data_IF_112609115058
#
_entry.id   IF_112609115058
#
_cell.length_a   1.000
_cell.length_b   1.000
_cell.length_c   1.000
_cell.angle_alpha   90.00
_cell.angle_beta   90.00
_cell.angle_gamma   90.00
#
_symmetry.space_group_name_H-M   'P 1'
#
loop_
_entity.id
_entity.type
_entity.pdbx_description
1 polymer ?
#
# COMPACT_ATOMS: atom_id res chain seq x y z
N UNK A 1 -7.42 14.14 -4.78
CA UNK A 1 -7.86 12.57 -4.59
C UNK A 1 -6.97 11.57 -6.08
N UNK A 2 -6.65 10.43 -4.75
CA UNK A 2 -6.54 9.21 -6.05
C UNK A 2 -7.12 9.05 -6.58
N UNK A 3 -7.49 8.74 -8.32
CA UNK A 3 -8.45 8.22 -8.73
C UNK A 3 -7.88 7.47 -9.83
N UNK A 4 -8.21 5.43 -9.83
CA UNK A 4 -8.20 4.84 -10.66
C UNK A 4 -9.46 4.63 -11.94
N UNK A 5 -9.58 4.47 -12.72
CA UNK A 5 -10.11 4.69 -13.77
C UNK A 5 -10.24 3.58 -15.12
N UNK A 6 -11.17 2.38 -15.10
CA UNK A 6 -11.35 1.61 -16.11
C UNK A 6 -10.44 0.66 -16.43
N UNK A 7 -8.99 0.25 -15.32
CA UNK A 7 -7.75 0.18 -15.52
C UNK A 7 -7.87 -1.84 -15.73
N UNK A 8 -7.52 -2.00 -17.25
CA UNK A 8 -7.14 -3.29 -17.71
C UNK A 8 -5.57 -3.72 -17.68
N UNK A 9 -5.61 -4.69 -17.58
CA UNK A 9 -3.86 -5.57 -17.45
C UNK A 9 -3.90 -6.81 -17.93
N UNK A 10 -3.52 -7.38 -18.63
CA UNK A 10 -3.16 -8.58 -18.66
C UNK A 10 -1.83 -8.84 -19.04
N UNK A 11 -1.27 -10.31 -18.49
CA UNK A 11 0.21 -11.11 -19.15
C UNK A 11 -0.18 -11.94 -19.91
N UNK A 12 0.70 -11.68 -21.25
CA UNK A 12 0.21 -12.63 -22.52
C UNK A 12 -1.29 -12.27 -22.39
N UNK A 13 -1.69 -13.88 -22.28
CA UNK A 13 -3.12 -14.30 -22.71
C UNK A 13 -4.18 -13.91 -21.44
N UNK A 14 -3.29 -14.14 -20.16
CA UNK A 14 -4.02 -13.88 -18.93
C UNK A 14 -4.25 -12.41 -18.49
N UNK A 15 -5.49 -12.16 -18.49
CA UNK A 15 -6.27 -11.25 -17.83
C UNK A 15 -6.26 -11.23 -16.21
N UNK A 16 -5.79 -10.14 -15.80
CA UNK A 16 -5.37 -10.08 -14.65
C UNK A 16 -5.88 -9.03 -14.02
N UNK A 17 -6.14 -8.14 -14.54
CA UNK A 17 -6.94 -6.93 -14.23
C UNK A 17 -7.94 -6.40 -15.12
N UNK A 18 -9.32 -6.13 -15.18
CA UNK A 18 -10.56 -6.07 -15.79
C UNK A 18 -11.21 -4.78 -15.40
N UNK A 19 -11.14 -3.67 -15.99
CA UNK A 19 -12.45 -2.77 -15.80
C UNK A 19 -11.97 -2.23 -14.10
N UNK A 20 -10.75 -2.20 -13.68
CA UNK A 20 -11.00 -1.95 -12.10
C UNK A 20 -10.97 -0.50 -11.79
N UNK A 21 -11.99 -0.03 -11.29
CA UNK A 21 -12.08 1.17 -11.20
C UNK A 21 -12.38 2.07 -9.51
N UNK A 22 -11.78 2.48 -8.94
CA UNK A 22 -11.98 3.32 -7.50
C UNK A 22 -11.22 4.35 -7.22
N UNK A 23 -11.46 5.00 -5.71
CA UNK A 23 -10.80 6.45 -5.56
C UNK A 23 -10.49 6.38 -4.44
N UNK A 24 -9.08 6.81 -3.97
CA UNK A 24 -9.23 7.63 -2.60
C UNK A 24 -8.50 8.64 -2.04
N UNK A 25 -9.86 9.06 -1.50
CA UNK A 25 -9.47 10.50 -0.67
C UNK A 25 -8.16 10.96 -0.10
N UNK A 26 -7.70 11.94 0.20
CA UNK A 26 -6.85 12.49 0.87
C UNK A 26 -7.36 12.14 2.62
N UNK A 27 -6.79 11.41 2.95
CA UNK A 27 -7.05 11.08 4.71
C UNK A 27 -8.03 9.33 4.92
N UNK A 28 -8.18 9.00 3.66
CA UNK A 28 -8.91 8.27 4.14
C UNK A 28 -8.06 6.66 3.58
N UNK A 29 -8.11 5.85 4.23
CA UNK A 29 -7.26 4.28 4.38
C UNK A 29 -8.61 3.38 3.82
N UNK A 30 -7.89 3.03 2.58
CA UNK A 30 -8.70 1.51 1.75
C UNK A 30 -7.62 0.94 1.68
N UNK A 31 -8.48 -0.52 2.37
CA UNK A 31 -8.37 -1.69 1.91
C UNK A 31 -8.40 -2.37 0.96
N UNK A 32 -7.21 -3.37 0.25
CA UNK A 32 -7.70 -4.41 -1.11
C UNK A 32 -7.47 -5.53 -0.48
N UNK A 33 -7.82 -6.44 -0.42
CA UNK A 33 -8.01 -8.16 0.19
C UNK A 33 -8.40 -9.06 -0.83
N UNK A 34 -7.85 -10.09 -1.11
CA UNK A 34 -8.13 -11.40 -1.87
C UNK A 34 -7.15 -12.18 -1.80
N UNK A 35 -7.45 -13.24 -2.43
CA UNK A 35 -6.45 -14.60 -2.10
C UNK A 35 -5.41 -14.09 -2.82
N UNK A 36 -4.00 -15.11 -2.89
CA UNK A 36 -3.02 -15.55 -3.17
C UNK A 36 -2.79 -15.62 -4.72
N UNK A 37 -2.81 -14.53 -5.83
CA UNK A 37 -2.04 -14.55 -6.67
C UNK A 37 -3.56 -14.25 -7.64
N UNK A 38 -4.68 -13.18 -6.86
CA UNK A 38 -5.44 -12.50 -7.29
C UNK A 38 -5.08 -11.41 -8.42
N UNK A 39 -4.18 -10.74 -8.54
CA UNK A 39 -3.36 -9.09 -8.97
C UNK A 39 -3.73 -8.54 -8.01
N UNK A 40 -3.62 -8.58 -6.54
CA UNK A 40 -3.20 -7.11 -6.09
C UNK A 40 -1.84 -6.92 -5.66
N UNK A 41 -1.00 -7.64 -5.83
CA UNK A 41 0.07 -6.73 -6.10
C UNK A 41 0.24 -6.20 -7.30
N UNK A 42 -0.31 -6.82 -8.55
CA UNK A 42 -0.53 -6.06 -10.12
C UNK A 42 -1.14 -4.74 -10.39
N UNK A 43 -2.25 -4.82 -9.30
CA UNK A 43 -2.89 -3.39 -9.09
C UNK A 43 -2.14 -2.42 -8.37
N UNK A 44 -1.75 -2.66 -7.41
CA UNK A 44 -1.11 -1.78 -6.06
C UNK A 44 0.59 -1.53 -7.54
N UNK A 45 1.16 -2.25 -8.17
CA UNK A 45 2.00 -1.60 -8.99
C UNK A 45 1.77 -1.00 -10.50
N UNK A 46 1.02 -1.18 -10.75
CA UNK A 46 0.14 -0.32 -12.09
C UNK A 46 -0.54 1.17 -11.29
N UNK A 47 -0.85 1.01 -10.44
CA UNK A 47 -1.19 2.05 -9.01
C UNK A 47 0.13 3.15 -8.81
N UNK A 48 0.99 2.80 -8.54
CA UNK A 48 2.27 2.60 -7.60
C UNK A 48 3.26 3.46 -9.10
N UNK A 49 2.46 3.28 -10.80
CA UNK A 49 3.65 3.25 -12.17
C UNK A 49 4.56 2.56 -11.97
N UNK A 50 4.51 1.18 -11.45
CA UNK A 50 5.67 0.79 -11.76
C UNK A 50 5.48 -0.36 -13.09
N UNK A 51 4.45 -0.66 -13.29
CA UNK A 51 4.00 -1.05 -14.23
C UNK A 51 2.52 -0.31 -14.96
N UNK A 52 2.53 -0.43 -16.49
CA UNK A 52 1.09 0.60 -17.25
C UNK A 52 0.54 -0.71 -17.37
N UNK A 53 -0.82 -0.02 -17.06
CA UNK A 53 -2.06 -0.62 -17.76
C UNK A 53 -2.32 -0.60 -19.12
N UNK A 54 -2.98 -1.82 -19.58
CA UNK A 54 -3.08 -1.93 -21.12
C UNK A 54 -4.08 -1.01 -21.86
N UNK A 55 -4.83 -0.78 -20.45
CA UNK A 55 -6.50 0.11 -20.69
C UNK A 55 -6.47 0.68 -19.18
N UNK A 56 -7.02 2.12 -19.60
CA UNK A 56 -7.89 2.98 -18.12
C UNK A 56 -6.31 4.23 -17.83
N UNK A 57 -6.65 4.46 -16.62
CA UNK A 57 -6.10 5.81 -16.12
C UNK A 57 -6.22 5.35 -14.56
N UNK A 58 -4.54 6.18 -14.34
CA UNK A 58 -4.57 6.03 -12.50
C UNK A 58 -3.68 7.95 -12.17
N UNK A 59 -4.77 8.31 -11.88
CA UNK A 59 -5.12 9.37 -11.75
C UNK A 59 -4.47 9.96 -10.29
N UNK A 60 -3.45 11.00 -9.69
CA UNK A 60 -3.16 11.08 -8.65
C UNK A 60 -3.31 13.17 -8.36
N UNK A 61 -4.53 13.56 -7.81
CA UNK A 61 -4.83 15.20 -8.10
C UNK A 61 -4.66 15.35 -9.72
N UNK A 62 -5.41 14.93 -10.68
CA UNK A 62 -5.68 15.03 -12.11
C UNK A 62 -4.58 14.46 -12.52
N UNK A 63 -3.54 14.46 -12.22
CA UNK A 63 -2.09 14.08 -13.08
C UNK A 63 -2.26 12.72 -13.13
N UNK A 64 -1.78 12.29 -14.31
CA UNK A 64 -1.90 10.74 -15.14
C UNK A 64 -0.35 10.31 -14.66
N UNK A 65 -0.55 9.20 -14.45
CA UNK A 65 0.71 8.31 -14.63
C UNK A 65 1.79 8.40 -15.70
N UNK A 66 0.75 7.81 -16.85
CA UNK A 66 1.40 7.65 -18.26
C UNK A 66 1.53 9.16 -18.74
N UNK A 67 0.90 10.18 -18.35
CA UNK A 67 1.61 11.15 -19.17
C UNK A 67 2.81 12.10 -18.64
N UNK A 68 2.77 12.21 -17.23
CA UNK A 68 3.48 13.17 -16.44
C UNK A 68 3.97 12.25 -15.37
N UNK A 69 4.37 10.69 -15.44
CA UNK A 69 5.02 10.44 -14.47
C UNK A 69 5.75 10.29 -13.24
N UNK A 70 6.76 11.58 -13.67
CA UNK A 70 7.52 11.98 -12.28
C UNK A 70 6.84 12.88 -11.65
N UNK A 71 5.78 13.69 -11.87
CA UNK A 71 5.11 14.65 -11.44
C UNK A 71 3.90 13.57 -10.71
N UNK A 72 3.21 12.65 -11.07
CA UNK A 72 2.87 11.47 -10.74
C UNK A 72 3.72 10.73 -9.08
N UNK A 73 4.52 10.38 -9.62
CA UNK A 73 5.61 9.93 -8.58
C UNK A 73 6.29 10.62 -7.84
N UNK A 74 6.00 11.95 -7.68
CA UNK A 74 6.27 12.72 -6.45
C UNK A 74 4.99 12.52 -5.34
N UNK A 75 4.28 12.19 -5.71
CA UNK A 75 3.01 12.06 -5.01
C UNK A 75 2.60 10.52 -4.42
N UNK A 76 2.66 9.79 -5.29
CA UNK A 76 2.58 8.39 -4.92
C UNK A 76 3.96 7.68 -4.36
N UNK A 77 3.28 6.91 -3.26
CA UNK A 77 4.78 6.06 -3.34
C UNK A 77 3.91 4.51 -3.18
N UNK A 78 4.60 3.85 -3.68
CA UNK A 78 4.60 2.12 -3.48
C UNK A 78 5.20 1.65 -2.51
N UNK A 79 5.35 1.19 -1.43
CA UNK A 79 6.04 0.19 -0.60
C UNK A 79 5.51 -1.17 -0.80
N UNK A 80 6.17 -1.64 -1.51
CA UNK A 80 6.46 -3.56 -1.67
C UNK A 80 6.39 -4.62 -0.55
N UNK A 81 5.75 -5.09 -0.61
CA UNK A 81 6.16 -6.38 0.49
C UNK A 81 7.35 -6.87 0.83
N UNK A 82 7.91 -7.09 2.12
CA UNK A 82 9.25 -7.82 1.90
C UNK A 82 10.19 -7.10 2.46
N UNK A 83 10.18 -6.22 2.44
CA UNK A 83 11.38 -5.02 2.85
C UNK A 83 11.88 -4.56 1.40
N UNK A 84 11.43 -5.21 0.29
CA UNK A 84 12.23 -4.75 -1.21
C UNK A 84 12.28 -3.39 -1.20
N UNK A 85 12.00 -2.62 -0.92
CA UNK A 85 12.27 -0.73 -0.73
C UNK A 85 13.45 -0.67 -0.47
N UNK A 86 14.10 -1.56 0.66
CA UNK A 86 15.71 -1.52 0.84
C UNK A 86 17.00 -2.02 0.15
N UNK A 87 17.95 -0.81 0.39
CA UNK A 87 19.39 -1.68 -0.52
C UNK A 87 19.60 -2.27 0.41
N UNK A 88 20.03 -3.66 -0.21
CA UNK A 88 21.53 -4.60 0.91
C UNK A 88 22.59 -3.72 1.34
N UNK A 89 23.20 -2.61 0.29
CA UNK A 89 24.37 -1.92 1.39
C UNK A 89 24.17 -0.94 1.91
N UNK A 90 23.22 -0.21 1.92
CA UNK A 90 22.52 0.90 2.61
C UNK A 90 22.37 0.76 4.28
N UNK A 91 22.76 1.44 4.86
CA UNK A 91 21.81 1.88 6.15
C UNK A 91 20.82 2.29 6.40
N UNK A 92 19.77 2.27 7.56
CA UNK A 92 17.94 2.56 7.37
C UNK A 92 18.58 4.42 7.63
N UNK A 93 19.51 4.40 8.27
CA UNK A 93 20.10 5.79 8.55
C UNK A 93 20.11 6.21 7.02
N UNK A 94 20.82 6.30 6.26
CA UNK A 94 20.94 6.55 4.78
C UNK A 94 20.02 6.53 3.63
N UNK A 95 18.95 5.27 4.25
CA UNK A 95 17.55 5.46 3.20
C UNK A 95 16.74 6.36 3.68
N UNK A 96 16.41 6.98 5.01
CA UNK A 96 16.16 7.80 5.48
C UNK A 96 16.26 9.47 4.73
N UNK A 97 17.60 9.56 5.03
CA UNK A 97 18.28 10.87 4.51
C UNK A 97 18.09 11.04 2.95
N UNK A 98 18.21 9.64 2.13
CA UNK A 98 18.01 9.80 0.57
C UNK A 98 16.44 9.62 0.34
N UNK A 99 15.78 9.21 1.04
CA UNK A 99 14.74 9.85 0.83
C UNK A 99 13.66 11.05 0.76
N UNK A 100 14.81 11.79 1.98
CA UNK A 100 14.29 12.97 2.54
C UNK A 100 14.61 14.27 1.71
N UNK A 101 15.85 13.55 0.90
CA UNK A 101 16.56 14.32 -0.33
C UNK A 101 15.89 14.03 -1.55
N UNK A 102 15.41 13.31 -2.14
CA UNK A 102 14.90 13.14 -3.31
C UNK A 102 13.36 13.33 -3.04
N UNK A 103 12.55 12.97 -1.90
CA UNK A 103 11.07 13.39 -1.88
C UNK A 103 10.71 14.91 -1.18
N UNK A 104 12.02 16.00 -1.40
CA UNK A 104 12.43 17.34 -0.55
C UNK A 104 11.29 17.54 0.80
N UNK A 105 11.69 16.36 1.19
CA UNK A 105 10.57 16.08 2.68
C UNK A 105 11.58 17.13 3.64
N UNK A 106 10.62 18.24 4.53
CA UNK A 106 10.98 18.48 5.37
C UNK A 106 10.52 18.20 7.20
N UNK A 107 9.97 16.43 6.70
CA UNK A 107 10.28 15.94 8.08
C UNK A 107 11.43 15.47 8.82
N UNK A 108 11.28 15.48 10.24
CA UNK A 108 12.07 15.44 10.96
C UNK A 108 13.15 13.37 10.99
N UNK A 109 13.99 13.76 11.33
CA UNK A 109 14.37 12.35 10.77
C UNK A 109 14.61 12.30 12.06
N UNK A 110 14.99 12.40 13.86
CA UNK A 110 14.67 11.79 14.49
C UNK A 110 13.15 11.71 15.20
N UNK A 111 12.02 12.44 14.94
CA UNK A 111 10.84 12.28 15.15
C UNK A 111 10.40 10.85 14.35
N UNK A 112 10.58 10.87 13.11
CA UNK A 112 10.34 9.48 12.25
C UNK A 112 11.18 8.09 12.91
N UNK A 113 11.96 8.16 13.54
CA UNK A 113 12.82 7.53 13.36
C UNK A 113 12.68 6.84 14.71
N UNK A 114 12.17 7.43 16.15
CA UNK A 114 11.53 7.21 17.33
C UNK A 114 10.07 6.79 17.08
N UNK A 115 9.52 7.19 16.02
CA UNK A 115 8.39 6.64 16.29
C UNK A 115 7.87 5.12 15.64
N UNK A 116 9.12 4.43 14.60
CA UNK A 116 9.15 3.38 13.72
C UNK A 116 9.57 2.64 13.73
N UNK A 117 10.86 2.92 14.45
CA UNK A 117 12.25 1.87 14.53
C UNK A 117 12.92 2.08 15.93
N UNK A 118 13.78 0.98 16.31
CA UNK A 118 14.82 1.60 17.57
C UNK A 118 15.95 1.84 16.94
N UNK A 119 16.83 2.31 18.52
CA UNK A 119 18.04 2.79 18.07
C UNK A 119 18.92 2.45 17.38
N UNK A 120 18.96 1.29 17.83
CA UNK A 120 20.18 -0.38 16.88
C UNK A 120 19.72 -0.30 15.14
N UNK A 121 18.63 0.13 14.89
CA UNK A 121 18.69 -0.47 13.51
C UNK A 121 18.65 0.60 12.82
N UNK A 122 19.10 2.03 13.04
CA UNK A 122 19.58 3.34 11.96
C UNK A 122 20.55 3.20 11.59
N UNK A 123 21.86 2.07 12.27
CA UNK A 123 23.25 1.73 12.00
C UNK A 123 23.35 0.79 11.23
N UNK A 124 22.11 -0.24 11.09
CA UNK A 124 21.58 -1.53 10.40
C UNK A 124 21.70 -1.19 8.71
N UNK A 125 22.29 -2.02 8.14
CA UNK A 125 22.56 -2.10 6.79
C UNK A 125 20.92 -2.86 6.54
N UNK A 126 20.38 -3.06 5.28
CA UNK A 126 19.76 -4.14 4.74
C UNK A 126 19.59 -5.13 4.72
N UNK A 127 20.74 -5.65 4.37
CA UNK A 127 20.83 -7.12 4.30
C UNK A 127 21.34 -7.85 5.89
N UNK A 128 21.07 -6.82 7.23
CA UNK A 128 21.00 -7.24 8.45
C UNK A 128 20.13 -7.09 9.17
N UNK A 129 18.64 -6.74 8.22
CA UNK A 129 17.58 -6.29 8.71
C UNK A 129 16.84 -8.10 9.10
N UNK A 130 16.30 -8.43 10.19
CA UNK A 130 15.33 -9.21 9.42
C UNK A 130 13.85 -8.88 8.81
N UNK A 131 13.08 -9.66 8.79
CA UNK A 131 12.09 -9.55 7.31
C UNK A 131 11.03 -7.95 8.41
N UNK A 132 10.70 -8.30 9.99
CA UNK A 132 10.00 -7.42 10.73
C UNK A 132 10.56 -5.90 10.48
N UNK A 133 12.14 -5.90 10.72
CA UNK A 133 13.09 -4.69 10.61
C UNK A 133 12.53 -4.03 9.42
N UNK A 134 12.77 -4.85 8.48
CA UNK A 134 12.41 -4.37 7.14
C UNK A 134 11.51 -3.95 6.76
N UNK A 135 10.38 -4.38 7.27
CA UNK A 135 8.67 -4.19 7.52
C UNK A 135 8.74 -2.41 8.44
N UNK A 136 9.38 -2.21 9.15
CA UNK A 136 9.59 -1.65 10.07
C UNK A 136 10.54 0.10 9.83
N UNK A 137 11.54 -0.61 8.82
CA UNK A 137 12.16 0.40 8.11
C UNK A 137 11.44 0.84 6.66
N UNK A 138 10.49 0.34 5.96
CA UNK A 138 9.74 0.68 4.89
C UNK A 138 8.59 1.36 5.69
N UNK A 139 7.86 1.49 6.68
CA UNK A 139 7.31 2.49 7.04
C UNK A 139 7.97 3.68 7.47
N UNK A 140 9.10 3.90 8.15
CA UNK A 140 10.15 5.05 8.00
C UNK A 140 10.00 5.95 6.72
N UNK A 141 10.64 4.98 6.01
CA UNK A 141 10.97 5.42 4.66
C UNK A 141 9.49 6.16 4.20
N UNK A 142 8.37 5.59 4.54
CA UNK A 142 7.05 6.14 3.73
C UNK A 142 6.93 7.41 4.70
N UNK A 143 6.96 7.31 6.17
CA UNK A 143 6.91 9.09 6.88
C UNK A 143 7.80 9.51 6.54
N UNK A 144 9.10 9.52 6.32
CA UNK A 144 9.88 10.35 5.72
C UNK A 144 9.90 10.79 4.29
N UNK A 145 8.94 10.18 3.27
CA UNK A 145 8.58 11.00 2.01
C UNK A 145 7.45 11.73 2.07
N UNK A 146 6.78 11.96 2.96
CA UNK A 146 5.57 12.39 3.11
C UNK A 146 4.43 12.64 1.85
N UNK A 147 4.86 11.34 1.35
CA UNK A 147 3.82 10.93 0.25
C UNK A 147 2.47 11.24 0.45
N UNK A 148 1.69 11.89 -0.94
CA UNK A 148 0.43 12.81 -0.86
C UNK A 148 -0.60 10.83 -0.75
N UNK A 149 -0.24 10.18 -1.37
CA UNK A 149 -1.24 8.57 -1.66
C UNK A 149 -0.19 7.64 -0.82
N UNK A 150 -0.02 6.60 -0.21
CA UNK A 150 0.86 5.79 0.29
C UNK A 150 0.46 4.21 -0.36
N UNK A 151 0.58 3.19 -0.89
CA UNK A 151 0.34 2.60 -1.20
C UNK A 151 1.37 1.20 -0.56
N UNK A 152 0.65 0.47 0.33
CA UNK A 152 1.20 -0.30 1.06
C UNK A 152 1.08 -1.89 0.86
N UNK A 153 1.97 -2.63 0.30
CA UNK A 153 1.43 -4.23 -0.54
C UNK A 153 1.89 -4.84 0.90
N UNK A 154 1.19 -5.83 1.44
CA UNK A 154 1.07 -7.26 2.58
C UNK A 154 2.07 -5.97 3.32
N UNK A 155 1.93 -5.35 4.20
CA UNK A 155 3.08 -4.24 5.54
C UNK A 155 2.95 -4.76 6.52
N UNK A 156 1.99 -5.48 7.25
CA UNK A 156 2.12 -6.31 8.39
C UNK A 156 2.81 -7.90 8.50
N UNK A 157 3.01 -8.08 6.93
CA UNK A 157 3.66 -9.67 6.76
C UNK A 157 4.72 -9.88 7.58
N UNK A 158 4.87 -10.61 8.68
CA UNK A 158 6.49 -10.95 9.36
C UNK A 158 6.51 -10.05 10.96
N UNK A 159 5.37 -9.21 11.15
CA UNK A 159 5.08 -8.90 12.38
C UNK A 159 4.64 -9.68 13.58
N UNK A 160 4.99 -9.02 14.33
CA UNK A 160 4.54 -9.79 15.54
C UNK A 160 3.32 -8.64 16.17
N UNK A 161 2.07 -9.36 17.00
CA UNK A 161 1.28 -7.91 17.55
C UNK A 161 1.66 -6.59 18.21
N UNK A 162 2.55 -6.40 18.45
CA UNK A 162 3.17 -5.30 19.16
C UNK A 162 3.44 -4.19 17.70
N UNK A 163 4.56 -4.87 16.50
CA UNK A 163 5.01 -4.32 15.56
C UNK A 163 3.94 -4.28 14.79
N UNK A 164 2.44 -4.69 14.76
CA UNK A 164 1.14 -4.90 13.73
C UNK A 164 0.36 -3.43 14.51
N UNK A 165 0.09 -3.43 15.67
CA UNK A 165 -0.12 -2.10 16.84
C UNK A 165 0.58 -0.58 16.61
N UNK A 166 1.99 -0.56 15.92
CA UNK A 166 2.69 0.48 15.98
C UNK A 166 2.39 0.61 14.70
N UNK A 167 2.30 -0.09 13.51
CA UNK A 167 2.25 0.03 11.91
C UNK A 167 0.52 1.26 12.35
N UNK A 168 -0.62 0.58 12.50
CA UNK A 168 -1.56 0.57 12.27
C UNK A 168 -2.08 2.17 13.41
N UNK A 169 -1.06 2.54 14.11
CA UNK A 169 -0.77 3.70 14.68
C UNK A 169 -0.82 4.72 14.02
N UNK A 170 0.71 4.76 13.33
CA UNK A 170 1.39 5.20 12.19
C UNK A 170 0.06 5.62 11.24
N UNK A 171 -0.06 4.61 10.44
CA UNK A 171 -0.54 4.52 9.34
C UNK A 171 -1.97 5.85 9.81
N UNK A 172 -2.73 5.51 10.97
CA UNK A 172 -3.52 6.43 11.67
C UNK A 172 -3.41 7.75 11.00
N UNK A 173 -1.86 7.78 11.98
CA UNK A 173 -1.41 9.38 12.10
C UNK A 173 -1.03 10.59 10.52
N UNK A 174 -0.88 9.43 9.74
CA UNK A 174 -0.18 9.66 8.58
C UNK A 174 -1.74 10.08 8.00
N UNK A 175 -3.01 9.21 7.82
CA UNK A 175 -4.50 9.27 7.16
C UNK A 175 -5.02 10.62 8.00
N UNK A 176 -4.53 11.29 9.40
CA UNK A 176 -4.96 12.38 10.15
C UNK A 176 -4.23 13.66 9.42
N UNK A 177 -3.21 13.65 8.80
CA UNK A 177 -2.63 14.34 7.80
C UNK A 177 -2.77 14.57 6.47
N UNK A 178 -3.88 14.09 5.89
CA UNK A 178 -4.41 14.05 4.87
C UNK A 178 -3.70 13.04 3.92
N UNK A 179 -2.58 12.19 3.88
CA UNK A 179 -2.10 11.35 3.73
C UNK A 179 -3.17 10.30 3.08
N UNK A 180 -3.72 9.71 1.82
CA UNK A 180 -4.40 8.72 1.04
C UNK A 180 -3.69 7.35 1.14
N UNK A 181 -4.27 6.50 1.34
CA UNK A 181 -4.15 5.08 1.86
C UNK A 181 -4.54 4.09 1.33
N UNK A 182 -3.78 3.45 0.52
CA UNK A 182 -3.90 1.86 0.27
C UNK A 182 -3.06 0.53 0.79
N UNK A 183 -3.82 -0.17 1.29
CA UNK A 183 -3.04 -1.43 1.52
C UNK A 183 -3.92 -2.35 1.26
N UNK A 184 -2.61 -3.47 0.70
CA UNK A 184 -3.38 -4.81 0.56
C UNK A 184 -3.13 -5.46 1.77
N UNK A 185 -3.91 -6.34 2.27
CA UNK A 185 -3.64 -7.09 3.15
C UNK A 185 -4.72 -8.48 3.80
N UNK A 186 -4.19 -9.74 3.93
CA UNK A 186 -5.39 -10.79 4.29
C UNK A 186 -5.48 -10.78 5.92
N UNK A 187 -5.31 -9.74 6.62
CA UNK A 187 -5.55 -9.97 8.01
C UNK A 187 -7.18 -8.84 8.13
N UNK A 188 -7.91 -10.02 7.96
CA UNK A 188 -9.15 -8.86 7.78
C UNK A 188 -9.91 -8.75 8.81
N UNK A 189 -9.45 -8.86 9.84
CA UNK A 189 -10.47 -8.47 10.86
C UNK A 189 -8.90 -7.13 11.81
N UNK A 190 -8.24 -7.00 11.36
CA UNK A 190 -7.92 -5.26 11.32
C UNK A 190 -8.18 -4.76 10.43
N UNK A 191 -8.11 -4.84 8.84
CA UNK A 191 -9.49 -4.38 7.91
C UNK A 191 -10.76 -3.88 8.29
N UNK A 192 -11.14 -4.53 9.59
CA UNK A 192 -12.67 -3.99 9.77
C UNK A 192 -12.45 -3.00 10.83
N UNK A 193 -11.88 -2.95 11.13
CA UNK A 193 -11.25 -1.69 12.52
C UNK A 193 -10.54 -0.52 12.33
N UNK A 194 -9.61 -0.69 11.28
CA UNK A 194 -8.42 0.25 10.79
C UNK A 194 -8.83 0.83 9.41
N UNK A 195 -9.85 0.63 8.44
CA UNK A 195 -10.15 0.91 7.17
C UNK A 195 -11.45 1.28 6.97
N UNK A 196 -11.53 2.94 6.09
CA UNK A 196 -12.87 3.21 5.84
C UNK A 196 -13.44 2.71 5.30
N UNK A 197 -12.69 2.04 4.03
CA UNK A 197 -13.28 1.43 2.81
C UNK A 197 -12.54 -0.10 2.65
N UNK A 198 -12.95 -1.23 2.39
CA UNK A 198 -12.74 -2.27 1.94
C UNK A 198 -13.03 -2.73 0.18
N UNK A 199 -12.14 -2.83 -0.52
CA UNK A 199 -12.57 -3.62 -2.04
C UNK A 199 -12.01 -5.34 -1.79
N UNK A 200 -12.75 -6.48 -2.41
CA UNK A 200 -12.53 -7.23 -2.79
C UNK A 200 -11.98 -8.00 -3.99
N UNK A 201 -10.66 -8.01 -4.80
CA UNK A 201 -10.20 -8.24 -6.05
C UNK A 201 -10.49 -10.13 -6.30
N UNK A 202 -11.58 -9.95 -7.42
CA UNK A 202 -12.47 -11.28 -7.53
C UNK A 202 -12.21 -11.49 -9.13
N UNK A 203 -11.59 -12.45 -10.10
CA UNK A 203 -11.74 -12.76 -10.99
C UNK A 203 -11.35 -10.77 -12.07
N UNK A 204 -10.34 -10.33 -11.20
CA UNK A 204 -9.55 -9.44 -11.88
C UNK A 204 -10.27 -7.89 -12.11
N UNK A 205 -11.68 -8.04 -11.15
CA UNK A 205 -12.47 -7.05 -11.04
C UNK A 205 -12.69 -6.65 -9.54
N UNK A 206 -12.73 -5.53 -9.07
CA UNK A 206 -12.80 -5.31 -7.32
C UNK A 206 -14.65 -5.37 -7.40
N UNK A 207 -14.89 -5.68 -6.23
CA UNK A 207 -15.69 -5.24 -5.66
C UNK A 207 -15.69 -4.60 -4.28
N UNK A 208 -16.84 -4.01 -4.44
CA UNK A 208 -16.71 -2.76 -3.10
C UNK A 208 -18.26 -3.46 -2.90
N UNK A 209 -18.00 -4.15 -1.31
CA UNK A 209 -19.57 -5.79 -0.96
C UNK A 209 -20.81 -4.57 -0.67
N UNK A 210 -20.33 -3.42 -0.03
CA UNK A 210 -22.04 -2.73 0.07
C UNK A 210 -22.76 -2.06 -1.50
N UNK A 211 -21.62 -2.08 -2.44
CA UNK A 211 -22.86 -1.57 -3.63
C UNK A 211 -23.50 -3.21 -4.31
N UNK A 212 -22.91 -4.17 -3.74
CA UNK A 212 -23.40 -5.28 -4.01
C UNK A 212 -24.42 -5.98 -3.24
N UNK A 213 -24.74 -5.41 -2.13
CA UNK A 213 -25.73 -6.14 -1.17
C UNK A 213 -25.15 -7.11 0.18
N UNK A 214 -23.28 -6.86 -0.24
CA UNK A 214 -23.09 -8.14 0.92
C UNK A 214 -22.77 -7.20 2.12
N UNK A 215 -23.32 -7.81 3.50
CA UNK A 215 -22.96 -7.28 4.40
C UNK A 215 -22.81 -8.35 6.00
N UNK A 216 -21.83 -7.64 6.71
CA UNK A 216 -21.34 -8.52 7.58
C UNK A 216 -19.61 -7.81 7.77
N UNK A 217 -18.71 -8.61 8.14
CA UNK A 217 -17.09 -8.26 8.69
C UNK A 217 -16.96 -8.76 7.07
N UNK A 218 -15.50 -8.53 7.33
CA UNK A 218 -14.64 -8.80 6.15
C UNK A 218 -14.65 -9.71 5.55
N UNK A 219 -13.94 -11.36 7.33
CA UNK A 219 -14.43 -12.25 7.23
C UNK A 219 -15.39 -13.18 6.47
N UNK A 220 -16.68 -12.29 6.96
CA UNK A 220 -17.73 -13.13 6.13
C UNK A 220 -18.34 -12.66 4.56
N UNK A 221 -17.68 -12.16 4.50
CA UNK A 221 -17.68 -11.51 3.18
C UNK A 221 -17.00 -12.01 2.16
N UNK A 222 -15.92 -12.44 2.49
CA UNK A 222 -14.51 -13.18 2.07
C UNK A 222 -14.89 -14.74 1.77
N UNK A 223 -15.59 -15.24 2.73
CA UNK A 223 -15.99 -16.62 2.63
C UNK A 223 -17.16 -16.47 1.79
N UNK A 224 -17.92 -15.27 1.74
CA UNK A 224 -19.26 -15.23 0.60
C UNK A 224 -18.33 -15.61 -0.24
N UNK A 225 -17.45 -14.45 -0.92
CA UNK A 225 -16.94 -14.46 -2.54
C UNK A 225 -16.07 -15.38 -2.94
N UNK A 226 -15.38 -16.88 -1.89
CA UNK A 226 -14.15 -17.35 -2.01
C UNK A 226 -14.46 -18.67 -1.51
N UNK A 227 -15.43 -18.74 -0.37
CA UNK A 227 -15.05 -20.34 -0.04
C UNK A 227 -17.08 -20.64 -0.46
N UNK A 228 -17.86 -19.93 -1.19
CA UNK A 228 -18.94 -20.41 -0.91
C UNK A 228 -18.90 -20.91 -2.69
N UNK A 229 -18.10 -21.25 -3.47
CA UNK A 229 -18.61 -22.08 -4.80
C UNK A 229 -17.80 -23.75 -4.85
N UNK A 230 -18.02 -24.41 -3.46
CA UNK A 230 -17.68 -25.84 -3.61
C UNK A 230 -19.07 -26.49 -3.05
N UNK A 231 -20.01 -25.75 -3.74
CA UNK A 231 -21.39 -26.84 -3.58
C UNK A 231 -22.03 -27.34 -5.02
#
# INVERSE_FOLDING_TARGET
MLDIKEVSLAYREAKILDDVSFTVEPGEICALDAPNGSGKTTLMKAVGAHIWPDQGHCLADEIDSARKTAVYTSKVLYVPDGGKLLHDDLSVFEHLQATKCLWRSDADLNAVSKQCLTDEMLSKRGKELSQGMKQQASLAIACMSQARYILFDEPTNGFDQTNSRMFWKVVSQLAQQDTGIVISSHILNELDEMCDTVYFLKDGRLIRPHDQGYRGTCSEIYAQLYEGNDS
#
